data_IF_783793854094
#
_entry.id   IF_783793854094
#
_cell.length_a   1.000
_cell.length_b   1.000
_cell.length_c   1.000
_cell.angle_alpha   90.00
_cell.angle_beta   90.00
_cell.angle_gamma   90.00
#
_symmetry.space_group_name_H-M   'P 1'
#
loop_
_entity.id
_entity.type
_entity.pdbx_description
1 polymer ?
#
# COMPACT_ATOMS: atom_id res chain seq x y z
N UNK A 1 19.82 -9.79 -1.33
CA UNK A 1 20.99 -9.46 -2.26
C UNK A 1 21.43 -8.18 -1.85
N UNK A 2 23.07 -8.37 -2.47
CA UNK A 2 24.08 -7.45 -2.11
C UNK A 2 23.26 -6.21 -1.94
N UNK A 3 22.46 -5.80 -3.03
CA UNK A 3 22.23 -4.27 -3.41
C UNK A 3 21.57 -4.14 -1.94
N UNK A 4 20.17 -5.09 -1.57
CA UNK A 4 18.91 -4.97 -0.50
C UNK A 4 19.99 -4.40 0.62
N UNK A 5 21.55 -5.56 1.06
CA UNK A 5 22.03 -4.68 2.06
C UNK A 5 22.62 -3.55 2.22
N UNK A 6 23.12 -3.35 1.12
CA UNK A 6 23.93 -1.90 0.61
C UNK A 6 22.63 -0.95 1.04
N UNK A 7 21.49 -1.12 0.59
CA UNK A 7 20.06 -0.02 0.58
C UNK A 7 20.15 -0.01 2.36
N UNK A 8 19.82 -0.87 3.12
CA UNK A 8 19.54 -0.56 4.43
C UNK A 8 20.64 -0.04 5.18
N UNK A 9 21.75 -0.40 4.70
CA UNK A 9 22.76 0.52 5.78
C UNK A 9 23.04 1.81 5.15
N UNK A 10 22.82 2.03 3.72
CA UNK A 10 22.69 3.72 3.43
C UNK A 10 21.68 4.75 4.41
N UNK A 11 20.40 3.62 4.38
CA UNK A 11 18.93 4.03 5.15
C UNK A 11 19.52 4.48 6.43
N UNK A 12 20.15 3.50 7.27
CA UNK A 12 20.17 3.50 8.39
C UNK A 12 21.54 4.81 8.55
N UNK A 13 22.38 4.93 7.66
CA UNK A 13 23.24 5.79 8.08
C UNK A 13 22.71 7.54 7.69
N UNK A 14 21.96 7.61 6.68
CA UNK A 14 21.03 9.10 6.85
C UNK A 14 20.06 8.94 7.73
N UNK A 15 19.48 8.27 8.03
CA UNK A 15 19.11 8.38 9.79
C UNK A 15 19.80 9.52 10.69
N UNK A 16 20.97 8.40 10.72
CA UNK A 16 22.04 9.48 11.50
C UNK A 16 22.18 10.38 10.79
N UNK A 17 22.96 10.80 9.75
CA UNK A 17 23.16 12.13 9.10
C UNK A 17 22.15 13.09 9.58
N UNK A 18 20.95 13.03 9.44
CA UNK A 18 19.31 13.49 9.80
C UNK A 18 19.19 13.63 10.75
N UNK A 19 19.25 13.14 12.16
CA UNK A 19 18.88 13.58 13.75
C UNK A 19 18.98 15.30 13.90
N UNK A 20 19.41 15.48 13.32
CA UNK A 20 19.32 17.10 13.89
C UNK A 20 18.37 17.75 12.96
N UNK A 21 17.87 17.09 12.14
CA UNK A 21 16.63 17.45 10.68
C UNK A 21 14.98 17.82 11.75
N UNK A 22 15.39 16.82 12.68
CA UNK A 22 13.64 16.94 13.24
C UNK A 22 13.83 17.88 14.68
N UNK A 23 14.81 18.90 15.11
CA UNK A 23 15.26 19.53 16.19
C UNK A 23 15.03 19.13 17.45
N UNK A 24 15.23 17.51 17.87
CA UNK A 24 15.01 16.73 19.20
C UNK A 24 13.50 16.25 19.10
N UNK A 25 12.92 16.91 18.24
CA UNK A 25 11.21 16.32 18.34
C UNK A 25 10.99 15.46 18.76
N UNK A 26 10.04 14.81 18.99
CA UNK A 26 9.25 13.47 19.68
C UNK A 26 9.07 12.59 18.19
N UNK A 27 9.32 11.46 17.86
CA UNK A 27 8.71 10.65 16.61
C UNK A 27 7.31 10.58 16.90
N UNK A 28 6.48 10.97 15.98
CA UNK A 28 4.59 10.04 16.51
C UNK A 28 4.39 9.11 15.59
N UNK A 29 5.06 9.13 14.45
CA UNK A 29 4.59 8.00 13.04
C UNK A 29 5.69 7.54 12.38
N UNK A 30 6.25 6.39 12.05
CA UNK A 30 7.11 5.55 11.02
C UNK A 30 6.09 5.31 10.05
N UNK A 31 6.55 5.32 9.07
CA UNK A 31 5.89 5.02 7.66
C UNK A 31 7.21 4.46 6.83
N UNK A 32 6.85 2.61 6.74
CA UNK A 32 7.48 2.10 5.96
C UNK A 32 6.98 2.38 4.31
N UNK A 33 7.87 3.00 3.27
CA UNK A 33 6.99 2.86 1.82
C UNK A 33 7.89 3.42 0.83
N UNK A 34 7.45 2.93 -0.24
CA UNK A 34 7.84 3.51 -1.30
C UNK A 34 8.59 1.82 -2.16
N UNK A 35 8.63 1.60 -2.97
CA UNK A 35 9.51 0.48 -3.81
C UNK A 35 8.02 -0.71 -2.87
N UNK A 36 8.63 -1.79 -2.41
CA UNK A 36 8.28 -2.75 -1.71
C UNK A 36 8.74 -3.23 -0.43
N UNK A 37 8.30 -2.69 0.46
CA UNK A 37 8.56 -2.97 1.96
C UNK A 37 8.36 -4.10 2.73
N UNK A 38 7.13 -4.81 2.20
CA UNK A 38 6.47 -6.07 2.50
C UNK A 38 7.59 -6.80 1.76
N UNK A 39 8.82 -7.44 0.77
CA UNK A 39 9.65 -7.99 0.54
C UNK A 39 10.89 -7.86 1.96
N UNK A 40 10.80 -7.33 2.62
CA UNK A 40 12.21 -6.78 3.71
C UNK A 40 12.09 -8.08 4.39
N UNK A 41 13.08 -8.93 5.06
CA UNK A 41 13.30 -9.85 5.62
C UNK A 41 13.35 -9.15 7.31
N UNK A 42 13.13 -10.14 8.38
CA UNK A 42 13.39 -10.19 9.89
C UNK A 42 14.77 -9.20 10.32
N UNK A 43 15.70 -9.53 9.55
CA UNK A 43 17.25 -8.92 9.66
C UNK A 43 17.24 -7.29 9.74
N UNK A 44 16.63 -7.35 7.72
CA UNK A 44 16.29 -6.20 7.41
C UNK A 44 15.27 -5.04 8.82
N UNK A 45 14.46 -5.75 8.89
CA UNK A 45 13.92 -4.94 10.06
C UNK A 45 14.44 -4.42 11.67
N UNK A 46 15.07 -5.29 11.73
CA UNK A 46 15.70 -5.11 12.99
C UNK A 46 16.86 -3.95 13.00
N UNK A 47 17.29 -4.31 11.96
CA UNK A 47 18.14 -3.04 11.46
C UNK A 47 17.95 -1.69 11.47
N UNK A 48 16.86 -1.11 10.98
CA UNK A 48 15.99 -0.33 10.68
C UNK A 48 15.65 0.13 12.14
N UNK A 49 14.37 -0.95 12.57
CA UNK A 49 13.91 -0.38 14.41
C UNK A 49 14.80 -0.10 15.30
N UNK A 50 16.34 -1.52 14.81
CA UNK A 50 17.40 -0.60 16.23
C UNK A 50 17.77 0.98 16.24
N UNK A 51 18.03 0.96 14.50
CA UNK A 51 18.82 2.09 14.35
C UNK A 51 17.75 3.32 14.73
N UNK A 52 16.15 3.28 14.31
CA UNK A 52 15.56 4.28 14.69
C UNK A 52 15.48 4.45 15.91
N UNK A 53 14.97 4.05 16.50
CA UNK A 53 14.97 3.45 18.28
C UNK A 53 16.38 4.40 19.03
N UNK A 54 17.59 4.17 18.25
CA UNK A 54 18.60 4.59 18.96
C UNK A 54 18.74 5.89 18.12
N UNK A 55 18.60 6.45 17.77
CA UNK A 55 18.69 7.74 16.79
C UNK A 55 17.65 8.92 17.04
N UNK A 56 15.99 8.57 17.12
CA UNK A 56 15.17 8.95 17.04
C UNK A 56 14.15 8.65 18.86
N UNK A 57 13.57 9.25 19.25
CA UNK A 57 13.09 9.51 20.13
C UNK A 57 11.01 9.22 19.73
N UNK A 58 11.27 7.95 19.79
CA UNK A 58 9.51 7.39 19.29
C UNK A 58 8.79 7.34 20.71
N UNK A 59 7.64 7.79 20.58
CA UNK A 59 6.91 8.10 21.70
C UNK A 59 5.67 6.23 22.20
N UNK A 60 5.81 6.43 23.21
CA UNK A 60 5.32 4.64 22.95
C UNK A 60 4.20 4.06 21.86
N UNK A 61 3.10 4.87 22.02
CA UNK A 61 1.39 5.03 20.84
C UNK A 61 1.98 4.97 19.55
N UNK A 62 2.95 5.79 18.89
CA UNK A 62 3.44 6.10 17.32
C UNK A 62 2.73 5.02 16.28
N UNK A 63 2.25 5.85 15.20
CA UNK A 63 1.92 4.43 14.42
C UNK A 63 2.74 4.75 13.36
N UNK A 64 2.71 3.00 13.77
CA UNK A 64 4.07 2.63 12.55
C UNK A 64 3.24 1.68 11.75
N UNK A 65 3.35 2.28 10.23
CA UNK A 65 2.79 1.14 8.90
C UNK A 65 4.22 0.88 7.93
N UNK A 66 3.51 -0.12 7.91
CA UNK A 66 4.12 -0.91 6.53
C UNK A 66 3.27 -0.21 5.31
N UNK A 67 3.55 -0.13 4.02
CA UNK A 67 2.97 -0.84 2.65
C UNK A 67 3.62 -2.31 2.66
N UNK A 68 2.48 -2.69 1.63
CA UNK A 68 2.31 -4.39 1.40
C UNK A 68 1.84 -4.37 0.44
N UNK A 69 1.82 -5.73 -0.63
CA UNK A 69 1.77 -6.22 -1.72
C UNK A 69 0.38 -7.35 -0.90
N UNK A 70 -0.42 -7.76 -1.46
CA UNK A 70 -1.17 -8.85 -0.37
C UNK A 70 -0.67 -10.03 -1.23
N UNK A 71 -0.34 -10.28 -1.67
CA UNK A 71 0.94 -11.41 -2.30
C UNK A 71 2.11 -11.83 -1.39
N UNK A 72 2.36 -10.78 -0.86
CA UNK A 72 3.72 -10.90 0.44
C UNK A 72 2.95 -11.22 1.77
N UNK A 73 1.91 -10.83 1.77
CA UNK A 73 0.88 -11.28 3.38
C UNK A 73 1.04 -12.63 3.71
N UNK A 74 1.73 -13.43 3.61
CA UNK A 74 1.69 -14.83 4.03
C UNK A 74 1.30 -15.11 5.41
N UNK A 75 0.64 -16.22 6.19
CA UNK A 75 0.34 -16.26 7.58
C UNK A 75 1.66 -16.15 8.25
N UNK A 76 2.60 -16.30 8.11
CA UNK A 76 4.29 -16.76 8.58
C UNK A 76 4.54 -15.28 8.26
N UNK A 77 4.54 -14.54 7.23
CA UNK A 77 5.45 -13.25 6.98
C UNK A 77 4.58 -12.19 7.89
N UNK A 78 3.20 -11.95 8.22
CA UNK A 78 1.96 -11.70 9.33
C UNK A 78 2.35 -12.05 10.73
N UNK A 79 2.73 -13.25 10.72
CA UNK A 79 3.29 -13.49 12.24
C UNK A 79 4.76 -12.82 12.70
N UNK A 80 5.93 -12.80 11.97
CA UNK A 80 7.13 -12.39 11.81
C UNK A 80 6.52 -10.66 11.73
N UNK A 81 5.86 -9.90 11.21
CA UNK A 81 5.31 -8.37 11.38
C UNK A 81 4.86 -8.41 12.42
N UNK A 82 4.26 -9.23 13.75
CA UNK A 82 3.78 -9.47 14.65
C UNK A 82 4.99 -8.84 15.59
N UNK A 83 6.55 -9.11 15.77
CA UNK A 83 7.23 -9.53 16.20
C UNK A 83 7.89 -7.81 16.50
N UNK A 84 7.75 -6.99 15.64
CA UNK A 84 7.88 -5.37 15.41
C UNK A 84 7.13 -4.95 15.70
N UNK A 85 7.23 -3.15 16.28
CA UNK A 85 6.25 -2.20 16.56
C UNK A 85 5.13 -1.85 15.60
N UNK A 86 4.82 -2.98 14.20
CA UNK A 86 4.09 -2.54 13.50
C UNK A 86 2.95 -2.35 13.78
N UNK A 87 1.87 -1.34 13.72
CA UNK A 87 0.45 -1.43 14.45
C UNK A 87 -0.67 -0.84 13.03
N UNK A 88 -0.32 -0.73 11.98
CA UNK A 88 -0.65 -0.40 10.65
C UNK A 88 -0.54 -1.13 9.54
N UNK A 89 -1.11 -1.22 8.70
CA UNK A 89 -0.99 -2.02 7.65
C UNK A 89 -1.49 -1.02 6.14
N UNK A 90 -0.79 -0.50 5.36
CA UNK A 90 -1.28 -0.46 3.91
C UNK A 90 -0.86 -1.02 2.71
N UNK A 91 -2.35 -1.65 2.13
CA UNK A 91 -2.30 -2.94 1.18
C UNK A 91 -2.54 -2.37 0.20
N UNK A 92 -1.93 -2.54 -0.55
CA UNK A 92 -1.77 -2.34 -2.05
C UNK A 92 -2.80 -3.50 -3.09
N UNK A 93 -4.33 -3.37 -3.07
CA UNK A 93 -5.47 -3.84 -3.40
C UNK A 93 -5.90 -3.59 -5.02
N UNK A 94 -5.36 -2.43 -5.29
CA UNK A 94 -5.58 -1.77 -6.43
C UNK A 94 -7.15 -1.52 -7.03
N UNK A 95 -7.75 -3.27 -7.23
CA UNK A 95 -8.91 -3.36 -7.60
C UNK A 95 -9.42 -4.95 -7.51
N UNK A 96 -10.47 -4.97 -7.40
CA UNK A 96 -11.24 -5.90 -7.38
C UNK A 96 -11.07 -7.19 -8.47
N UNK A 97 -11.12 -6.96 -9.38
CA UNK A 97 -11.25 -7.05 -10.98
C UNK A 97 -10.11 -7.62 -11.90
N UNK A 98 -10.21 -9.53 -11.52
CA UNK A 98 -9.09 -10.21 -11.84
C UNK A 98 -8.25 -9.67 -13.60
N UNK A 99 -9.35 -9.63 -14.30
CA UNK A 99 -8.75 -9.37 -15.30
C UNK A 99 -7.86 -8.00 -15.34
N UNK A 100 -8.37 -6.93 -14.39
CA UNK A 100 -7.63 -5.95 -14.59
C UNK A 100 -6.24 -5.79 -13.92
N UNK A 101 -6.71 -6.58 -12.79
CA UNK A 101 -5.03 -7.11 -11.94
C UNK A 101 -3.60 -7.61 -12.92
N UNK A 102 -4.47 -8.37 -13.29
CA UNK A 102 -3.14 -8.94 -14.91
C UNK A 102 -2.79 -8.02 -15.48
N UNK A 103 -3.69 -6.93 -16.02
CA UNK A 103 -3.30 -5.99 -17.29
C UNK A 103 -2.19 -4.88 -16.25
N UNK A 104 -2.55 -4.78 -15.05
CA UNK A 104 -1.36 -4.25 -14.01
C UNK A 104 -0.42 -4.75 -13.52
N UNK A 105 -0.25 -6.05 -14.22
CA UNK A 105 0.69 -6.91 -14.03
C UNK A 105 0.75 -7.27 -12.64
N UNK A 106 -0.10 -6.84 -12.07
CA UNK A 106 -0.53 -7.98 -10.60
C UNK A 106 -0.17 -8.82 -10.11
N UNK A 107 0.63 -9.86 -9.09
CA UNK A 107 0.92 -10.86 -8.83
C UNK A 107 -0.42 -11.57 -7.80
N UNK A 108 -1.39 -10.92 -7.49
CA UNK A 108 -2.40 -11.19 -6.58
C UNK A 108 -3.84 -11.45 -6.95
N UNK A 109 -4.48 -11.77 -6.63
CA UNK A 109 -5.83 -12.01 -7.31
C UNK A 109 -7.03 -11.36 -6.06
N UNK A 110 -8.11 -11.01 -6.48
CA UNK A 110 -9.04 -10.52 -5.79
C UNK A 110 -9.41 -11.46 -4.30
N UNK A 111 -9.52 -12.40 -4.76
CA UNK A 111 -9.55 -13.84 -3.01
C UNK A 111 -8.24 -13.65 -2.56
N UNK A 112 -7.16 -13.84 -3.01
CA UNK A 112 -5.63 -13.31 -2.53
C UNK A 112 -5.79 -12.19 -1.67
N UNK A 113 -6.08 -10.80 -2.18
CA UNK A 113 -6.04 -9.74 -0.84
C UNK A 113 -7.21 -9.76 -0.11
N UNK A 114 -8.24 -10.30 -0.23
CA UNK A 114 -9.35 -10.65 0.49
C UNK A 114 -8.82 -11.18 1.82
N UNK A 115 -8.00 -12.86 1.41
CA UNK A 115 -7.69 -13.02 2.26
C UNK A 115 -6.64 -12.60 3.08
N UNK A 116 -5.86 -12.04 2.34
CA UNK A 116 -4.63 -11.11 2.77
C UNK A 116 -5.18 -10.34 4.21
N UNK A 117 -5.99 -9.36 3.73
CA UNK A 117 -6.59 -8.51 4.78
C UNK A 117 -7.18 -9.67 6.07
N UNK A 118 -8.11 -10.55 5.55
CA UNK A 118 -9.00 -11.42 6.81
C UNK A 118 -7.77 -11.69 7.84
N UNK A 119 -6.24 -12.57 7.47
CA UNK A 119 -5.59 -13.10 7.92
C UNK A 119 -4.64 -11.37 8.52
N UNK A 120 -4.52 -10.30 8.17
CA UNK A 120 -4.04 -9.42 9.11
C UNK A 120 -5.20 -9.03 10.05
N UNK A 121 -6.26 -9.13 9.89
CA UNK A 121 -7.00 -9.10 11.45
C UNK A 121 -6.81 -9.99 12.25
N UNK A 122 -7.25 -11.13 11.89
CA UNK A 122 -6.80 -12.62 12.65
C UNK A 122 -5.92 -12.19 13.44
N UNK A 123 -4.31 -11.70 12.56
CA UNK A 123 -3.14 -11.68 13.28
C UNK A 123 -3.56 -10.08 14.60
N UNK A 124 -4.30 -9.50 14.28
CA UNK A 124 -4.69 -8.54 15.46
C UNK A 124 -4.09 -7.49 14.79
N UNK A 125 -4.16 -7.03 13.73
CA UNK A 125 -4.21 -5.44 12.98
C UNK A 125 -5.33 -5.41 12.99
N UNK A 126 -5.28 -3.88 13.81
CA UNK A 126 -6.72 -3.21 13.86
C UNK A 126 -6.69 -1.95 12.70
N UNK A 127 -5.74 -1.63 12.30
CA UNK A 127 -5.80 -0.08 11.70
C UNK A 127 -4.77 -0.48 10.70
N UNK A 128 -6.16 -1.02 8.99
CA UNK A 128 -5.74 -1.80 8.12
C UNK A 128 -6.39 -0.60 6.96
N UNK A 129 -5.31 0.36 6.46
CA UNK A 129 -5.92 0.93 4.84
C UNK A 129 -5.89 -0.07 3.70
N UNK A 130 -6.53 0.22 2.70
CA UNK A 130 -6.26 -0.15 1.72
C UNK A 130 -6.21 0.91 0.68
N UNK A 131 -5.43 0.31 -0.96
CA UNK A 131 -5.20 1.03 -1.81
C UNK A 131 -6.18 0.62 -3.24
N UNK A 132 -6.73 1.75 -3.61
CA UNK A 132 -7.61 1.51 -4.79
C UNK A 132 -7.07 1.92 -5.70
N UNK A 133 -7.14 1.67 -6.96
CA UNK A 133 -7.22 2.65 -8.09
C UNK A 133 -8.49 2.72 -8.95
N UNK A 134 -8.86 3.75 -9.47
CA UNK A 134 -9.93 4.00 -10.20
C UNK A 134 -9.43 5.27 -11.82
N UNK A 135 -10.37 4.71 -13.01
CA UNK A 135 -9.89 5.51 -14.21
C UNK A 135 -9.07 4.04 -14.89
N UNK A 136 -9.11 2.80 -14.58
CA UNK A 136 -8.40 1.52 -14.96
C UNK A 136 -8.81 1.73 -16.40
N UNK A 137 -8.13 0.98 -17.47
CA UNK A 137 -8.47 0.25 -18.60
C UNK A 137 -9.78 -0.22 -18.54
N UNK A 138 -10.47 -0.09 -19.44
CA UNK A 138 -12.18 -0.67 -19.56
C UNK A 138 -12.79 -0.88 -18.54
N UNK A 139 -12.27 0.17 -17.37
CA UNK A 139 -13.30 0.58 -16.10
C UNK A 139 -14.65 1.27 -16.66
N UNK A 140 -15.97 0.54 -15.74
CA UNK A 140 -17.26 0.95 -15.80
C UNK A 140 -17.71 1.54 -14.42
N UNK A 141 -18.77 2.29 -14.38
CA UNK A 141 -19.31 2.67 -13.43
C UNK A 141 -19.89 1.45 -12.05
N UNK A 142 -20.46 0.67 -12.77
CA UNK A 142 -21.24 -0.72 -12.59
C UNK A 142 -19.69 -1.36 -11.85
N UNK A 143 -18.43 -1.95 -12.41
CA UNK A 143 -17.30 -2.26 -11.88
C UNK A 143 -16.38 -0.82 -10.77
N UNK A 144 -16.73 -0.35 -10.91
CA UNK A 144 -16.01 0.61 -10.09
C UNK A 144 -16.57 0.54 -8.76
N UNK A 145 -17.79 0.48 -8.42
CA UNK A 145 -19.04 0.54 -7.82
C UNK A 145 -19.38 -1.56 -6.83
N UNK A 146 -18.33 -2.07 -7.80
CA UNK A 146 -18.83 -3.59 -6.94
C UNK A 146 -17.01 -3.11 -6.06
N UNK A 147 -16.11 -2.84 -7.00
CA UNK A 147 -15.11 -2.43 -5.80
C UNK A 147 -14.97 -2.03 -4.71
N UNK A 148 -15.84 -0.72 -4.77
CA UNK A 148 -16.49 -0.34 -3.32
C UNK A 148 -16.57 -0.50 -2.44
N UNK A 149 -18.04 -1.70 -2.81
CA UNK A 149 -18.89 -2.52 -2.41
C UNK A 149 -17.94 -3.67 -1.74
N UNK A 150 -16.96 -4.18 -1.71
CA UNK A 150 -16.24 -5.20 -1.83
C UNK A 150 -15.18 -4.85 -0.72
N UNK A 151 -14.76 -3.72 -0.64
CA UNK A 151 -13.59 -2.53 0.18
C UNK A 151 -14.61 -2.49 0.96
N UNK A 152 -15.40 -1.74 0.91
CA UNK A 152 -16.44 -1.60 2.11
C UNK A 152 -16.97 -2.82 3.19
N UNK A 153 -17.34 -3.86 2.39
CA UNK A 153 -17.38 -5.47 3.21
C UNK A 153 -15.92 -5.76 3.90
N UNK A 154 -15.03 -5.46 3.59
CA UNK A 154 -13.67 -5.59 4.63
C UNK A 154 -13.62 -4.85 6.10
N UNK A 155 -14.57 -4.00 5.52
CA UNK A 155 -14.25 -3.02 7.17
C UNK A 155 -12.47 -2.50 7.23
N UNK A 156 -12.02 -1.75 6.28
CA UNK A 156 -10.94 -1.26 6.42
C UNK A 156 -10.92 0.14 7.24
N UNK A 157 -10.03 0.36 8.05
CA UNK A 157 -10.05 1.96 8.71
C UNK A 157 -9.82 3.30 7.42
N UNK A 158 -9.45 2.91 6.55
CA UNK A 158 -8.74 4.01 5.96
C UNK A 158 -8.47 3.24 4.27
N UNK A 159 -9.08 4.27 3.35
CA UNK A 159 -9.05 3.69 1.90
C UNK A 159 -8.36 4.95 1.47
N UNK A 160 -7.58 4.45 0.79
CA UNK A 160 -6.82 5.77 -0.73
C UNK A 160 -7.07 5.14 -1.75
N UNK A 161 -7.87 6.30 -2.44
CA UNK A 161 -8.00 5.89 -3.77
C UNK A 161 -7.68 6.96 -4.64
N UNK A 162 -6.80 6.65 -5.90
CA UNK A 162 -6.04 6.90 -6.56
C UNK A 162 -6.67 6.80 -8.20
N UNK A 163 -6.40 8.42 -8.99
CA UNK A 163 -6.66 7.89 -10.47
C UNK A 163 -5.74 7.37 -11.08
N UNK A 164 -5.95 6.43 -12.18
CA UNK A 164 -4.74 6.08 -12.80
C UNK A 164 -4.23 7.02 -13.63
N UNK A 165 -2.62 6.99 -13.44
CA UNK A 165 -2.03 8.43 -14.15
C UNK A 165 -1.30 7.48 -15.33
N UNK A 166 -1.07 7.98 -16.49
CA UNK A 166 -0.33 7.09 -17.50
C UNK A 166 1.38 7.81 -17.60
N UNK A 167 1.80 7.65 -17.15
CA UNK A 167 3.19 8.14 -16.94
C UNK A 167 4.03 7.62 -17.93
N UNK A 168 4.88 8.32 -18.93
CA UNK A 168 5.60 8.08 -19.97
C UNK A 168 6.98 7.18 -20.05
N UNK A 169 6.71 6.56 -20.54
CA UNK A 169 8.06 5.26 -20.40
C UNK A 169 7.47 3.75 -19.68
N UNK A 170 6.32 4.20 -18.61
CA UNK A 170 5.64 2.70 -18.46
C UNK A 170 4.75 1.73 -19.55
N UNK A 171 5.12 1.11 -19.28
CA UNK A 171 3.80 -0.50 -20.25
C UNK A 171 2.91 -0.03 -20.04
N UNK A 172 1.94 0.58 -19.47
CA UNK A 172 0.41 1.19 -19.86
C UNK A 172 0.34 2.19 -20.38
N UNK A 173 1.54 3.10 -20.32
CA UNK A 173 1.42 4.49 -21.05
C UNK A 173 2.16 3.69 -22.54
N UNK A 174 3.26 3.09 -22.69
CA UNK A 174 3.06 2.19 -24.58
C UNK A 174 1.90 1.71 -24.84
N UNK A 175 1.04 1.13 -23.64
CA UNK A 175 0.01 -0.07 -24.56
C UNK A 175 -1.15 1.33 -24.61
N UNK A 176 -1.14 2.77 -24.38
CA UNK A 176 -2.20 3.43 -24.71
C UNK A 176 -1.78 4.16 -25.86
N UNK A 177 -0.38 4.37 -25.80
CA UNK A 177 -0.01 5.33 -27.53
C UNK A 177 0.08 4.40 -28.19
N UNK A 178 0.03 3.11 -27.97
CA UNK A 178 -0.33 1.68 -29.72
C UNK A 178 -1.76 1.85 -29.80
N UNK A 179 -2.76 2.38 -29.04
CA UNK A 179 -3.99 2.37 -29.04
C UNK A 179 -4.33 1.20 -28.65
N UNK A 180 -4.13 0.28 -27.55
CA UNK A 180 -3.72 -1.23 -27.41
C UNK A 180 -4.95 -1.12 -25.88
N UNK A 181 -5.01 0.13 -25.15
CA UNK A 181 -5.78 0.46 -24.42
C UNK A 181 -6.56 1.98 -24.66
N UNK A 182 -7.70 1.98 -24.22
CA UNK A 182 -8.83 3.09 -23.52
C UNK A 182 -8.74 3.89 -22.59
N UNK A 183 -8.20 4.73 -22.25
CA UNK A 183 -8.22 5.87 -21.34
C UNK A 183 -9.46 6.55 -20.50
N UNK A 184 -9.78 6.14 -19.54
CA UNK A 184 -10.79 6.59 -19.57
C UNK A 184 -11.62 8.26 -19.48
N UNK A 185 -12.41 8.20 -20.34
CA UNK A 185 -12.73 10.31 -20.69
C UNK A 185 -13.30 10.83 -19.84
N UNK A 186 -13.34 11.46 -19.70
CA UNK A 186 -13.16 12.81 -18.49
C UNK A 186 -14.12 12.67 -17.91
N UNK A 187 -15.54 12.80 -18.23
CA UNK A 187 -16.95 12.62 -18.18
C UNK A 187 -16.75 11.07 -17.28
N UNK A 188 -16.28 10.17 -17.95
CA UNK A 188 -16.30 8.97 -17.16
C UNK A 188 -15.67 9.10 -15.50
N UNK A 189 -14.01 9.84 -15.69
CA UNK A 189 -13.20 10.24 -14.21
C UNK A 189 -13.90 10.89 -13.71
N UNK A 190 -14.92 12.01 -13.69
CA UNK A 190 -15.52 12.69 -12.43
C UNK A 190 -16.88 11.94 -12.40
N UNK A 191 -17.20 10.86 -13.27
CA UNK A 191 -18.34 9.79 -12.62
C UNK A 191 -17.85 9.17 -11.86
N UNK A 192 -16.50 8.15 -11.88
CA UNK A 192 -15.94 7.40 -10.87
C UNK A 192 -15.45 8.14 -10.02
N UNK A 193 -14.93 9.49 -9.72
CA UNK A 193 -14.51 10.27 -8.31
C UNK A 193 -15.67 10.66 -7.99
N UNK A 194 -16.99 11.17 -7.87
CA UNK A 194 -18.40 11.37 -7.26
C UNK A 194 -18.81 10.21 -6.91
N UNK A 195 -18.92 9.06 -7.47
CA UNK A 195 -19.01 7.78 -7.04
C UNK A 195 -18.47 7.26 -5.66
N UNK A 196 -17.03 7.49 -6.06
CA UNK A 196 -16.38 7.12 -5.14
C UNK A 196 -16.31 8.13 -3.74
N UNK A 197 -16.47 9.70 -3.89
CA UNK A 197 -16.84 10.60 -2.34
C UNK A 197 -18.25 9.83 -1.87
N UNK A 198 -19.31 9.93 -2.75
CA UNK A 198 -20.73 9.15 -1.99
C UNK A 198 -20.80 7.87 -1.09
N UNK A 199 -19.95 6.63 -2.17
CA UNK A 199 -19.89 5.66 -1.41
C UNK A 199 -19.56 5.79 0.18
N UNK A 200 -18.00 6.38 0.30
CA UNK A 200 -17.60 6.96 0.79
C UNK A 200 -17.77 7.25 2.34
N UNK A 201 -18.62 8.39 2.05
CA UNK A 201 -19.60 9.22 2.75
C UNK A 201 -20.95 9.03 3.29
N UNK A 202 -21.43 7.79 2.55
CA UNK A 202 -22.99 7.36 3.22
C UNK A 202 -22.21 5.83 4.00
N UNK A 203 -20.93 5.44 3.92
CA UNK A 203 -20.26 4.68 4.99
C UNK A 203 -20.01 4.57 6.20
#
# INVERSE_FOLDING_TARGET
SEQKTAYIRALCRELTDREAYLEGEHIETIYLGGGTPSQLAKEDFEAIFSHIYKVYKVIPDAEITLEANPDDLTPEYISMLRTFPFNRISMGIQTFQDSTLKLLQRRHTAEQAIRAFQNCRTAGFRNISIDLMYGLPGETLASWKEDLKQALALHPEHISAYHLIYEEGTTLWQLREQHKLEEADEDLSVSLFGTLIDSLTAA
#
